data_IF_703068754981
#
_entry.id   IF_703068754981
#
_cell.length_a   1.000
_cell.length_b   1.000
_cell.length_c   1.000
_cell.angle_alpha   90.00
_cell.angle_beta   90.00
_cell.angle_gamma   90.00
#
_symmetry.space_group_name_H-M   'P 1'
#
loop_
_entity.id
_entity.type
_entity.pdbx_description
1 polymer ?
#
# COMPACT_ATOMS: atom_id res chain seq x y z
N UNK A 1 -23.82 2.64 -6.10
CA UNK A 1 -23.20 2.29 -7.01
C UNK A 1 -23.45 2.29 -9.24
N UNK A 2 -23.80 4.02 -8.71
CA UNK A 2 -24.79 4.28 -9.56
C UNK A 2 -23.58 4.27 -11.56
N UNK A 3 -22.43 4.21 -10.85
CA UNK A 3 -21.39 3.76 -12.69
C UNK A 3 -20.89 2.59 -13.09
N UNK A 4 -21.18 1.43 -12.22
CA UNK A 4 -20.75 0.42 -12.43
C UNK A 4 -20.99 -0.39 -13.04
N UNK A 5 -22.46 0.13 -14.26
CA UNK A 5 -22.72 -0.98 -15.20
C UNK A 5 -21.99 -0.08 -16.85
N UNK A 6 -21.20 0.98 -16.14
CA UNK A 6 -21.14 1.76 -17.54
C UNK A 6 -19.29 1.30 -18.19
N UNK A 7 -18.96 1.58 -19.42
CA UNK A 7 -17.48 1.47 -19.70
C UNK A 7 -16.67 2.21 -19.41
N UNK A 8 -15.44 2.07 -19.06
CA UNK A 8 -14.16 2.53 -18.45
C UNK A 8 -14.35 3.88 -19.00
N UNK A 9 -14.17 4.01 -20.43
CA UNK A 9 -14.03 5.74 -20.54
C UNK A 9 -15.21 6.76 -20.03
N UNK A 10 -16.42 6.11 -20.58
CA UNK A 10 -17.74 6.88 -20.22
C UNK A 10 -18.04 6.69 -18.64
N UNK A 11 -17.30 5.94 -17.97
CA UNK A 11 -17.59 6.08 -16.29
C UNK A 11 -16.27 7.00 -16.00
N UNK A 12 -14.98 7.06 -16.31
CA UNK A 12 -14.04 8.12 -16.30
C UNK A 12 -14.70 9.67 -16.47
N UNK A 13 -15.47 9.69 -17.73
CA UNK A 13 -15.90 11.04 -18.29
C UNK A 13 -17.19 11.80 -17.45
N UNK A 14 -18.02 10.11 -16.98
CA UNK A 14 -18.91 10.98 -15.68
C UNK A 14 -18.46 11.23 -14.74
N UNK A 15 -17.25 10.44 -13.87
CA UNK A 15 -16.69 11.10 -12.61
C UNK A 15 -16.75 12.82 -12.66
N UNK A 16 -15.71 12.64 -13.79
CA UNK A 16 -15.26 14.06 -14.30
C UNK A 16 -16.16 15.22 -13.99
N UNK A 17 -17.55 14.67 -14.61
CA UNK A 17 -18.71 15.81 -14.68
C UNK A 17 -19.34 15.36 -13.48
N UNK A 18 -19.26 14.99 -12.83
CA UNK A 18 -19.69 14.36 -11.20
C UNK A 18 -19.22 15.55 -10.46
N UNK A 19 -17.58 15.61 -10.85
CA UNK A 19 -16.91 16.42 -9.71
C UNK A 19 -17.16 17.66 -10.34
N UNK A 20 -17.03 18.08 -11.37
CA UNK A 20 -17.53 19.62 -11.66
C UNK A 20 -18.64 20.37 -11.04
N UNK A 21 -20.02 18.85 -11.13
CA UNK A 21 -20.81 19.71 -10.64
C UNK A 21 -21.20 19.79 -9.05
N UNK A 22 -20.35 18.77 -8.44
CA UNK A 22 -20.75 19.10 -7.23
C UNK A 22 -19.67 20.24 -6.74
N UNK A 23 -18.27 20.68 -7.49
CA UNK A 23 -18.08 22.31 -7.09
C UNK A 23 -18.84 23.01 -7.45
N UNK A 24 -19.75 23.29 -8.66
CA UNK A 24 -20.52 24.08 -8.52
C UNK A 24 -21.27 24.40 -7.96
N UNK A 25 -22.14 23.54 -7.56
CA UNK A 25 -23.49 23.32 -7.14
C UNK A 25 -22.99 23.66 -5.53
N UNK A 26 -22.19 23.59 -4.65
CA UNK A 26 -21.68 23.24 -3.58
C UNK A 26 -22.21 23.05 -2.38
N UNK A 27 -23.27 21.75 -3.02
CA UNK A 27 -24.06 20.87 -2.40
C UNK A 27 -23.45 19.74 -1.62
N UNK A 28 -23.64 19.06 -0.27
CA UNK A 28 -23.13 18.09 0.20
C UNK A 28 -23.18 16.71 -0.71
N UNK A 29 -22.32 15.96 -1.24
CA UNK A 29 -22.74 14.75 -1.49
C UNK A 29 -22.27 13.82 -1.03
N UNK A 30 -23.16 12.45 -1.08
CA UNK A 30 -22.68 10.76 0.01
C UNK A 30 -22.54 10.07 -0.94
N UNK A 31 -21.56 9.87 -1.63
CA UNK A 31 -21.24 8.62 -2.85
C UNK A 31 -20.98 7.19 -2.34
N UNK A 32 -21.53 6.50 -2.64
CA UNK A 32 -21.27 4.99 -2.12
C UNK A 32 -20.59 4.11 -3.67
N UNK A 33 -19.35 3.42 -2.69
CA UNK A 33 -18.74 2.64 -4.46
C UNK A 33 -18.24 1.65 -3.58
N UNK A 34 -17.93 0.32 -5.04
CA UNK A 34 -16.86 -0.62 -3.96
C UNK A 34 -15.76 -0.73 -4.85
N UNK A 35 -15.49 0.41 -6.05
CA UNK A 35 -14.49 1.09 -6.62
C UNK A 35 -13.45 2.10 -5.98
N UNK A 36 -12.60 1.43 -5.86
CA UNK A 36 -11.24 2.32 -5.01
C UNK A 36 -11.14 3.19 -5.38
N UNK A 37 -10.72 3.36 -7.42
CA UNK A 37 -10.07 4.82 -7.99
C UNK A 37 -11.21 5.74 -8.41
N UNK A 38 -12.82 5.02 -7.72
CA UNK A 38 -13.97 6.71 -8.03
C UNK A 38 -13.82 7.10 -6.66
N UNK A 39 -13.60 5.73 -5.51
CA UNK A 39 -13.91 6.78 -4.27
C UNK A 39 -12.38 7.45 -4.19
N UNK A 40 -11.44 7.56 -4.38
CA UNK A 40 -10.27 8.00 -4.63
C UNK A 40 -9.91 9.50 -5.25
N UNK A 41 -10.46 9.26 -6.49
CA UNK A 41 -10.89 10.44 -7.08
C UNK A 41 -11.37 11.35 -7.35
N UNK A 42 -13.27 10.76 -6.86
CA UNK A 42 -14.52 12.17 -6.73
C UNK A 42 -13.84 12.81 -5.51
N UNK A 43 -13.80 12.20 -4.30
CA UNK A 43 -13.97 12.49 -3.20
C UNK A 43 -12.87 12.79 -2.32
N UNK A 44 -13.72 13.95 -1.85
CA UNK A 44 -12.71 15.12 -0.86
C UNK A 44 -12.15 14.36 0.50
N UNK A 45 -13.15 13.53 1.29
CA UNK A 45 -12.95 12.66 2.40
C UNK A 45 -13.64 11.28 1.52
N UNK A 46 -12.84 10.22 2.19
CA UNK A 46 -13.45 8.62 2.12
C UNK A 46 -13.50 8.08 3.33
N UNK A 47 -14.57 6.63 3.68
CA UNK A 47 -15.11 6.39 4.83
C UNK A 47 -14.56 5.14 4.51
N UNK A 48 -13.41 4.20 4.67
CA UNK A 48 -14.15 2.86 4.84
C UNK A 48 -14.75 1.90 5.49
N UNK A 49 -15.03 1.09 5.28
CA UNK A 49 -15.84 0.04 5.92
C UNK A 49 -15.57 -1.05 5.78
N UNK A 50 -15.53 -2.24 7.54
CA UNK A 50 -15.36 -3.62 6.86
C UNK A 50 -16.26 -4.44 7.82
N UNK A 51 -16.56 -4.83 7.91
CA UNK A 51 -17.78 -5.77 8.47
C UNK A 51 -19.40 -4.89 8.90
N UNK A 52 -19.24 -3.90 8.20
CA UNK A 52 -20.16 -2.47 8.86
C UNK A 52 -19.59 -1.83 9.77
N UNK A 53 -18.43 -1.74 10.10
CA UNK A 53 -17.42 -0.65 11.19
C UNK A 53 -17.06 0.13 10.06
N UNK A 54 -16.15 1.24 10.86
CA UNK A 54 -15.62 2.16 10.28
C UNK A 54 -14.07 2.07 10.33
N UNK A 55 -13.15 2.04 9.39
CA UNK A 55 -12.02 1.37 9.58
C UNK A 55 -11.31 2.95 9.39
N UNK A 56 -11.87 3.71 8.73
CA UNK A 56 -10.60 5.05 8.78
C UNK A 56 -11.60 6.03 7.67
N UNK A 57 -11.53 7.49 8.07
CA UNK A 57 -11.96 8.32 7.33
C UNK A 57 -11.07 9.37 7.11
N UNK A 58 -10.71 9.45 5.99
CA UNK A 58 -9.47 10.79 5.44
C UNK A 58 -9.45 11.02 4.20
N UNK A 59 -8.49 12.04 4.04
CA UNK A 59 -8.09 12.47 2.67
C UNK A 59 -8.00 11.02 1.94
N UNK A 60 -8.33 11.17 0.31
CA UNK A 60 -7.68 10.10 -0.36
C UNK A 60 -6.33 9.78 -0.32
N UNK A 61 -5.54 10.70 -0.63
CA UNK A 61 -3.95 11.12 0.13
C UNK A 61 -3.73 10.42 1.27
N UNK A 62 -3.92 10.68 2.16
CA UNK A 62 -4.29 10.05 3.61
C UNK A 62 -3.80 8.74 3.80
N UNK A 63 -5.65 8.05 3.11
CA UNK A 63 -5.99 6.79 3.55
C UNK A 63 -5.13 5.13 2.37
N UNK A 64 -3.91 6.30 0.99
CA UNK A 64 -2.96 5.59 0.76
C UNK A 64 -1.48 5.67 0.94
N UNK A 65 -1.14 6.86 1.49
CA UNK A 65 0.08 6.73 2.40
C UNK A 65 0.25 6.29 3.76
N UNK A 66 -0.94 7.08 4.22
CA UNK A 66 -0.87 6.65 5.65
C UNK A 66 -2.26 5.50 6.16
N UNK A 67 -2.15 4.86 5.99
CA UNK A 67 -3.36 3.81 6.31
C UNK A 67 -3.02 3.24 7.83
N UNK A 68 -3.96 3.70 8.43
CA UNK A 68 -4.19 3.11 9.97
C UNK A 68 -4.50 1.55 10.24
N UNK A 69 -5.26 0.95 9.43
CA UNK A 69 -5.14 -0.70 9.87
C UNK A 69 -4.30 -1.38 9.10
N UNK A 70 -4.21 -2.68 8.81
CA UNK A 70 -4.04 -3.49 8.37
C UNK A 70 -4.62 -3.99 6.70
N UNK A 71 -6.30 -3.53 7.14
CA UNK A 71 -7.21 -3.49 6.65
C UNK A 71 -6.96 -2.82 5.41
N UNK A 72 -7.32 -1.37 5.80
CA UNK A 72 -7.01 -0.37 5.02
C UNK A 72 -6.04 -0.23 4.11
N UNK A 73 -4.83 -0.29 4.51
CA UNK A 73 -3.45 -0.86 3.94
C UNK A 73 -3.53 -1.86 2.80
N UNK A 74 -4.56 -2.96 2.79
CA UNK A 74 -5.03 -3.89 2.00
C UNK A 74 -6.13 -3.41 0.75
N UNK A 75 -6.72 -3.04 1.56
CA UNK A 75 -8.35 -2.56 0.81
C UNK A 75 -7.85 -1.50 -0.72
N UNK A 76 -6.88 -0.17 0.04
CA UNK A 76 -6.48 0.94 -0.93
C UNK A 76 -5.33 0.56 -1.62
N UNK A 77 -5.42 0.56 -2.90
CA UNK A 77 -4.15 0.40 -3.80
C UNK A 77 -3.40 -0.72 -3.53
N UNK A 78 -2.12 -1.03 -4.38
CA UNK A 78 -1.60 -2.26 -3.79
C UNK A 78 -0.48 -2.15 -2.23
N UNK A 79 -0.22 -3.36 -2.02
CA UNK A 79 0.54 -2.65 -0.57
C UNK A 79 1.33 -4.18 -0.32
N UNK A 80 2.32 -4.39 -0.03
CA UNK A 80 3.30 -5.82 0.67
C UNK A 80 2.70 -5.36 2.12
N UNK A 81 2.45 -6.20 2.82
CA UNK A 81 1.70 -6.82 4.23
C UNK A 81 3.02 -7.97 4.42
N UNK A 82 3.81 -7.66 5.59
CA UNK A 82 4.48 -8.76 6.32
C UNK A 82 3.86 -8.53 7.61
N UNK A 83 3.53 -9.98 8.08
CA UNK A 83 3.81 -10.93 9.50
C UNK A 83 4.83 -10.50 10.81
N UNK A 84 4.96 -9.56 11.43
CA UNK A 84 6.03 -9.58 12.49
C UNK A 84 5.47 -9.32 13.86
N UNK A 85 6.43 -9.02 14.92
CA UNK A 85 6.53 -8.43 16.08
C UNK A 85 7.01 -7.73 16.48
N UNK A 86 6.48 -6.82 17.23
CA UNK A 86 7.53 -5.34 18.13
C UNK A 86 8.44 -6.27 18.92
N UNK A 87 9.67 -6.23 18.51
CA UNK A 87 10.81 -6.03 19.75
C UNK A 87 11.14 -5.19 20.68
N UNK A 88 11.38 -3.68 20.10
CA UNK A 88 11.68 -2.82 20.92
C UNK A 88 10.52 -1.63 20.69
N UNK A 89 10.62 -0.66 21.25
CA UNK A 89 10.13 0.58 20.95
C UNK A 89 10.66 1.66 21.47
N UNK A 90 10.80 2.99 20.63
CA UNK A 90 11.59 4.13 21.11
C UNK A 90 10.52 5.52 21.04
N UNK A 91 10.85 6.57 21.00
CA UNK A 91 10.37 7.80 20.94
C UNK A 91 9.93 7.96 19.16
N UNK A 92 11.30 7.35 18.82
CA UNK A 92 11.13 7.74 17.04
C UNK A 92 10.46 6.34 16.28
N UNK A 93 9.94 5.42 16.83
CA UNK A 93 9.39 4.40 16.02
C UNK A 93 9.30 3.33 16.98
N UNK A 94 9.47 1.68 16.48
CA UNK A 94 9.37 0.41 16.45
C UNK A 94 10.10 -0.31 16.12
N UNK A 95 11.39 -1.18 16.45
CA UNK A 95 12.25 -2.24 15.98
C UNK A 95 10.63 -3.52 15.71
N UNK A 96 10.88 -3.81 14.82
CA UNK A 96 9.66 -4.70 13.98
C UNK A 96 10.42 -6.12 13.60
N UNK A 97 10.53 -7.50 14.47
CA UNK A 97 11.15 -8.69 13.85
C UNK A 97 10.24 -9.19 12.86
N UNK A 98 9.85 -9.42 11.61
CA UNK A 98 9.18 -10.16 10.84
C UNK A 98 9.31 -11.60 10.97
N UNK A 99 8.75 -12.09 10.66
CA UNK A 99 8.42 -13.93 10.61
C UNK A 99 9.61 -14.19 9.77
N UNK A 100 9.77 -14.08 9.07
CA UNK A 100 10.74 -14.31 8.01
C UNK A 100 12.32 -13.86 8.32
N UNK A 101 12.29 -13.43 9.74
CA UNK A 101 13.59 -13.11 10.23
C UNK A 101 14.22 -11.54 10.27
N UNK A 102 14.06 -10.91 9.16
CA UNK A 102 14.42 -9.66 8.71
C UNK A 102 13.53 -8.67 10.26
N UNK A 103 15.04 -7.50 11.00
CA UNK A 103 14.41 -6.82 11.96
C UNK A 103 14.37 -5.50 11.10
N UNK A 104 13.63 -4.63 11.22
CA UNK A 104 13.24 -3.62 10.64
C UNK A 104 12.77 -2.60 11.84
N UNK A 105 13.02 -1.28 11.53
CA UNK A 105 12.75 0.38 12.86
C UNK A 105 11.57 0.80 11.33
N UNK A 106 10.76 1.61 12.04
CA UNK A 106 9.53 2.14 11.51
C UNK A 106 8.80 2.72 12.63
N UNK A 107 7.66 4.00 11.85
CA UNK A 107 6.75 3.94 12.46
C UNK A 107 5.25 3.17 13.00
N UNK A 108 4.93 3.24 14.16
CA UNK A 108 3.57 2.37 13.98
C UNK A 108 2.55 3.37 14.14
N UNK A 109 1.41 2.75 13.33
CA UNK A 109 0.35 3.80 12.47
C UNK A 109 -0.64 3.97 14.04
N UNK A 110 -0.30 3.02 15.28
CA UNK A 110 -1.24 3.51 16.39
C UNK A 110 -0.48 3.08 17.54
N UNK A 111 -1.16 2.52 19.14
CA UNK A 111 -0.46 1.90 19.94
C UNK A 111 -0.43 0.56 19.65
N UNK A 112 1.29 0.13 19.92
CA UNK A 112 1.29 -0.95 19.93
C UNK A 112 2.40 -0.97 21.22
N UNK A 113 2.62 -2.26 21.91
CA UNK A 113 3.54 -2.92 22.84
C UNK A 113 4.52 -3.37 22.51
N UNK A 114 5.44 -3.95 23.05
CA UNK A 114 6.49 -4.95 23.15
C UNK A 114 5.51 -6.29 23.20
N UNK A 115 6.22 -7.12 22.19
CA UNK A 115 5.54 -8.21 22.18
C UNK A 115 4.45 -8.37 21.15
N UNK A 116 3.61 -7.59 20.54
CA UNK A 116 2.77 -7.60 19.46
C UNK A 116 2.88 -7.64 18.44
N UNK A 117 1.80 -8.30 18.26
CA UNK A 117 1.62 -8.69 16.60
C UNK A 117 1.35 -7.58 15.81
N UNK A 118 2.09 -7.44 14.55
CA UNK A 118 1.55 -5.99 13.80
C UNK A 118 1.69 -6.72 12.51
N UNK A 119 1.48 -5.91 11.33
CA UNK A 119 1.48 -5.98 10.01
C UNK A 119 2.08 -5.06 9.41
N UNK A 120 3.66 -5.25 8.68
CA UNK A 120 4.27 -4.39 8.27
C UNK A 120 3.59 -4.22 7.06
N UNK A 121 3.38 -3.13 6.55
CA UNK A 121 2.78 -2.47 5.49
C UNK A 121 4.19 -1.71 4.12
N UNK A 122 4.50 -1.74 3.43
CA UNK A 122 5.10 -0.83 2.14
C UNK A 122 4.50 -0.93 0.60
N UNK A 123 4.21 0.34 -0.35
CA UNK A 123 3.82 -0.03 -1.43
C UNK A 123 4.62 -0.14 -2.36
N UNK A 124 4.47 -1.41 -2.86
CA UNK A 124 5.40 -1.83 -4.23
C UNK A 124 6.11 -0.64 -5.09
N UNK A 125 5.85 0.33 -5.13
CA UNK A 125 6.31 1.74 -5.88
C UNK A 125 7.64 1.97 -4.72
N UNK A 126 7.34 1.77 -3.53
CA UNK A 126 8.42 2.39 -2.92
C UNK A 126 9.71 1.53 -2.50
N UNK A 127 9.50 -0.09 -2.77
CA UNK A 127 10.41 -0.67 -2.81
C UNK A 127 11.93 -0.45 -4.06
N UNK A 128 13.14 -0.47 -3.52
CA UNK A 128 14.22 0.21 -5.11
C UNK A 128 15.13 -1.04 -4.85
N UNK A 129 15.50 -0.85 -6.32
CA UNK A 129 16.51 -2.15 -6.42
C UNK A 129 17.49 -1.08 -6.51
N UNK A 130 19.20 -1.86 -6.04
CA UNK A 130 20.09 -1.37 -5.44
C UNK A 130 20.29 -1.89 -4.81
N UNK A 131 22.11 -1.52 -4.88
CA UNK A 131 23.41 -2.03 -4.05
C UNK A 131 23.72 -0.91 -3.18
N UNK A 132 22.24 -0.84 -1.73
CA UNK A 132 22.69 -0.03 -0.94
C UNK A 132 22.78 -0.76 1.13
N UNK A 133 23.28 0.17 1.92
CA UNK A 133 23.58 -0.68 2.55
C UNK A 133 22.21 -1.01 3.32
N UNK A 134 22.04 -2.24 4.22
CA UNK A 134 21.00 -2.92 4.27
C UNK A 134 19.96 -3.41 2.82
N UNK A 135 20.43 -3.67 1.75
CA UNK A 135 19.77 -4.53 0.56
C UNK A 135 19.81 -5.81 0.69
N UNK A 136 18.80 -6.78 0.62
CA UNK A 136 18.62 -7.97 0.90
C UNK A 136 18.67 -8.32 -0.44
N UNK A 137 19.04 -9.43 -0.53
CA UNK A 137 19.14 -10.70 -1.93
C UNK A 137 17.71 -11.17 -1.87
N UNK A 138 17.37 -10.79 -3.26
CA UNK A 138 15.87 -11.60 -4.06
C UNK A 138 16.36 -12.05 -4.92
N UNK A 139 15.54 -12.86 -5.84
CA UNK A 139 15.17 -13.78 -6.85
C UNK A 139 13.98 -13.30 -7.77
N UNK A 140 13.94 -12.62 -8.56
CA UNK A 140 12.82 -12.49 -9.26
C UNK A 140 11.84 -13.84 -9.95
N UNK A 141 10.63 -14.16 -9.23
CA UNK A 141 9.69 -15.02 -9.55
C UNK A 141 8.96 -15.00 -10.96
N UNK A 142 8.22 -13.79 -11.02
CA UNK A 142 7.48 -13.41 -11.73
C UNK A 142 7.21 -11.76 -12.28
N UNK A 143 7.26 -11.83 -13.81
CA UNK A 143 7.31 -10.15 -14.34
C UNK A 143 5.72 -10.23 -14.87
N UNK A 144 4.88 -8.88 -14.97
CA UNK A 144 4.09 -8.70 -15.03
C UNK A 144 4.01 -7.73 -15.82
N UNK A 145 3.31 -7.29 -17.09
CA UNK A 145 3.66 -5.84 -17.96
C UNK A 145 2.44 -5.00 -17.89
N UNK A 146 2.30 -4.03 -17.17
CA UNK A 146 1.18 -2.84 -16.24
C UNK A 146 0.84 -2.11 -18.00
N UNK A 147 1.88 -1.97 -19.10
CA UNK A 147 2.11 -0.66 -19.76
C UNK A 147 2.98 0.24 -20.06
N UNK A 148 2.99 1.35 -18.21
CA UNK A 148 3.49 2.10 -18.19
C UNK A 148 4.70 2.04 -17.21
N UNK A 149 4.10 0.83 -16.47
CA UNK A 149 5.17 -0.13 -15.56
C UNK A 149 5.02 -1.24 -15.78
N UNK A 150 5.81 -2.32 -14.90
CA UNK A 150 6.30 -3.22 -14.66
C UNK A 150 5.91 -4.02 -13.36
N UNK A 151 5.31 -5.26 -13.07
CA UNK A 151 5.16 -5.68 -11.41
C UNK A 151 5.94 -7.04 -11.73
N UNK A 152 7.11 -6.53 -10.40
CA UNK A 152 8.13 -7.44 -10.16
C UNK A 152 7.84 -8.42 -9.25
N UNK A 153 7.39 -9.64 -8.58
CA UNK A 153 7.54 -10.29 -7.43
C UNK A 153 8.61 -10.76 -7.16
N UNK A 154 9.11 -10.81 -6.74
CA UNK A 154 10.64 -11.00 -6.07
C UNK A 154 10.38 -11.78 -4.73
N UNK A 155 11.34 -13.14 -4.39
CA UNK A 155 11.97 -13.70 -3.45
C UNK A 155 12.84 -13.35 -2.54
N UNK A 156 12.46 -12.87 -1.06
CA UNK A 156 13.49 -12.12 -0.57
C UNK A 156 14.04 -12.82 0.72
N UNK A 157 15.23 -12.69 0.81
CA UNK A 157 15.32 -13.84 1.89
C UNK A 157 15.77 -12.92 3.28
N UNK A 158 14.75 -13.38 4.24
CA UNK A 158 14.50 -12.61 5.98
C UNK A 158 13.05 -11.95 5.63
N UNK A 159 12.23 -11.78 4.37
CA UNK A 159 10.67 -11.02 4.09
C UNK A 159 9.88 -11.92 3.91
N UNK A 160 10.26 -13.08 2.46
CA UNK A 160 9.11 -13.67 1.42
C UNK A 160 9.30 -13.11 0.48
N UNK A 161 7.81 -13.52 -0.09
CA UNK A 161 7.29 -12.88 -1.23
C UNK A 161 7.04 -11.33 -1.63
N UNK A 162 7.64 -10.35 -2.02
CA UNK A 162 7.17 -9.21 -2.12
C UNK A 162 6.95 -8.92 -3.64
N UNK A 163 6.25 -7.61 -4.20
CA UNK A 163 6.04 -6.87 -4.94
C UNK A 163 6.39 -5.81 -5.19
N UNK A 164 7.14 -5.40 -6.21
CA UNK A 164 7.71 -3.93 -6.48
C UNK A 164 7.19 -2.92 -7.93
N UNK A 165 7.14 -2.28 -8.51
CA UNK A 165 6.47 -1.87 -9.40
C UNK A 165 7.20 -0.56 -10.04
N UNK A 166 8.21 -1.22 -11.08
CA UNK A 166 9.26 -0.48 -11.78
C UNK A 166 8.33 0.18 -13.15
N UNK A 167 8.88 1.58 -13.24
CA UNK A 167 8.44 1.93 -14.37
C UNK A 167 9.08 1.46 -15.82
N UNK A 168 8.56 1.26 -16.71
CA UNK A 168 9.26 1.08 -18.09
C UNK A 168 10.25 1.30 -18.90
N UNK A 169 10.45 2.70 -18.11
CA UNK A 169 12.03 3.81 -19.02
C UNK A 169 12.95 3.37 -18.45
N UNK A 170 13.86 3.76 -19.46
CA UNK A 170 15.67 3.57 -20.14
C UNK A 170 16.09 2.92 -18.81
N UNK A 171 16.08 3.78 -17.45
CA UNK A 171 16.45 3.75 -16.44
C UNK A 171 17.01 1.85 -15.97
N UNK A 172 15.30 1.53 -15.97
CA UNK A 172 15.05 0.65 -15.47
C UNK A 172 15.60 -0.98 -16.71
N UNK A 173 16.64 -1.26 -16.07
CA UNK A 173 17.56 -2.16 -17.22
C UNK A 173 17.00 -3.39 -16.67
N UNK A 174 17.14 -4.33 -18.34
CA UNK A 174 16.66 -5.66 -18.45
C UNK A 174 16.34 -6.46 -17.29
N UNK A 175 15.48 -6.55 -16.42
CA UNK A 175 15.17 -7.74 -15.32
C UNK A 175 14.09 -8.90 -15.93
N UNK A 176 14.89 -10.01 -15.92
CA UNK A 176 14.37 -11.38 -16.15
C UNK A 176 13.98 -12.20 -15.05
N UNK A 177 12.69 -12.89 -15.83
CA UNK A 177 12.39 -13.74 -14.63
C UNK A 177 14.06 -15.06 -14.01
N UNK A 178 13.90 -14.94 -12.54
CA UNK A 178 15.26 -15.98 -12.26
C UNK A 178 16.24 -14.98 -11.90
N UNK A 179 16.62 -13.58 -12.20
CA UNK A 179 17.81 -12.62 -12.07
C UNK A 179 17.45 -12.69 -10.06
N UNK A 180 18.61 -12.96 -10.13
CA UNK A 180 19.09 -11.69 -8.48
C UNK A 180 19.69 -10.68 -8.56
N UNK A 181 18.74 -9.93 -7.83
CA UNK A 181 18.47 -8.56 -7.65
C UNK A 181 18.89 -8.15 -6.04
N UNK A 182 19.32 -6.87 -5.82
CA UNK A 182 19.31 -6.64 -4.35
C UNK A 182 17.86 -5.69 -3.98
N UNK A 183 17.70 -6.07 -3.50
CA UNK A 183 16.05 -4.78 -2.73
C UNK A 183 16.34 -4.00 -1.55
N UNK A 184 15.76 -2.68 -1.49
CA UNK A 184 16.01 -1.96 -0.87
C UNK A 184 14.78 -1.48 -0.24
N UNK A 185 14.21 -1.43 1.08
CA UNK A 185 13.25 -1.54 1.77
C UNK A 185 13.35 -0.36 2.55
N UNK A 186 13.15 0.93 2.33
CA UNK A 186 13.09 2.28 2.99
C UNK A 186 12.10 2.25 3.65
N UNK A 187 12.64 1.91 5.05
CA UNK A 187 12.36 1.89 6.57
C UNK A 187 11.58 3.07 6.73
N UNK A 188 12.13 4.43 6.46
CA UNK A 188 11.04 5.69 6.51
C UNK A 188 9.52 5.64 6.15
N UNK A 189 9.26 4.96 4.81
CA UNK A 189 8.05 4.32 4.28
C UNK A 189 7.50 3.28 4.52
N UNK A 190 7.82 2.46 5.14
CA UNK A 190 7.64 1.59 6.05
C UNK A 190 6.34 1.86 7.10
N UNK A 191 5.46 0.98 7.45
CA UNK A 191 4.30 1.31 8.40
C UNK A 191 3.87 0.27 9.15
N UNK A 192 4.53 0.20 10.36
CA UNK A 192 3.57 -1.15 11.50
C UNK A 192 2.12 -1.08 11.69
N UNK A 193 1.58 -1.71 11.16
CA UNK A 193 0.01 -1.28 11.72
C UNK A 193 -0.24 -2.39 12.40
N UNK A 194 -1.19 -1.98 13.93
CA UNK A 194 -1.84 -3.15 15.16
C UNK A 194 -2.48 -4.04 14.15
N UNK A 195 -2.61 -5.53 14.61
CA UNK A 195 -4.09 -6.17 14.36
C UNK A 195 -5.22 -5.90 15.24
N UNK A 196 -5.63 -4.41 14.91
CA UNK A 196 -6.81 -3.97 15.16
C UNK A 196 -8.24 -5.53 15.66
N UNK A 197 -7.62 -6.46 14.77
CA UNK A 197 -8.63 -7.13 14.52
C UNK A 197 -9.09 -8.51 15.90
N UNK A 198 -9.98 -7.82 16.81
CA UNK A 198 -10.03 -8.94 18.01
C UNK A 198 -11.02 -8.44 19.08
N UNK A 199 -11.60 -7.65 18.88
CA UNK A 199 -12.87 -7.69 19.83
C UNK A 199 -13.97 -6.36 19.24
#
# INVERSE_FOLDING_TARGET
>A
EPLGALDKNLREHMQAELKHLHRQLGITMVFVTHDQSEALNLSDRVAVFNKGRLEQVDAPEQLYERPCTPFVASFIGENNLFDGRVEELSADGASIRLDAGAVLRMTVAGRAAIGDRVKVGIRPEHVKVGASEGALPGKIIEISYLGDARRVAVECGGIGRLSLKLPTGAEAGQVGIGDEIRVVIPQALCRALPNTGGE
#
